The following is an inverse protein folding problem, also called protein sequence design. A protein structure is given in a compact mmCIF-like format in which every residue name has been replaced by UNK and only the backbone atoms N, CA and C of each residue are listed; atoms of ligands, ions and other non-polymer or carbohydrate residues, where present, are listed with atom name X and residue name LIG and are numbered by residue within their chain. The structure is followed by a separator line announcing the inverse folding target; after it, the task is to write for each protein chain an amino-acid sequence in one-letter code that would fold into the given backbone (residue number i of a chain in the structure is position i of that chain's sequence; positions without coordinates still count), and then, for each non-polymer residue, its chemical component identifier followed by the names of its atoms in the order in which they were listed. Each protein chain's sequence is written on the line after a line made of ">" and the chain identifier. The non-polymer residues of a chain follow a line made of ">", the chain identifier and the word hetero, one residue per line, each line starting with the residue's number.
data_IF_295338716308
#
_entry.id   IF_295338716308
#
_cell.length_a   1.000
_cell.length_b   1.000
_cell.length_c   1.000
_cell.angle_alpha   90.00
_cell.angle_beta   90.00
_cell.angle_gamma   90.00
#
_symmetry.space_group_name_H-M   'P 1'
#
loop_
_entity.id
_entity.type
_entity.pdbx_description
1 polymer ?
#
# COMPACT_ATOMS: atom_id res chain seq x y z
N UNK A 1 15.71 8.30 -6.36
CA UNK A 1 14.68 8.69 -7.17
C UNK A 1 13.73 7.48 -7.87
N UNK A 2 12.06 7.66 -7.27
CA UNK A 2 11.63 6.37 -7.55
C UNK A 2 10.53 7.43 -8.75
N UNK A 3 11.25 6.47 -10.13
CA UNK A 3 10.21 6.49 -11.16
C UNK A 3 9.26 5.30 -11.39
N UNK A 4 7.96 5.77 -12.03
CA UNK A 4 6.97 4.76 -12.13
C UNK A 4 6.67 4.83 -13.71
N UNK A 5 7.11 3.67 -13.82
CA UNK A 5 7.22 3.36 -15.54
C UNK A 5 5.56 2.44 -15.73
N UNK A 6 5.22 2.41 -16.96
CA UNK A 6 4.27 1.15 -17.23
C UNK A 6 5.42 0.43 -17.91
N UNK A 7 4.72 -0.89 -18.06
CA UNK A 7 5.19 -1.90 -18.91
C UNK A 7 5.48 -1.85 -20.49
N UNK A 8 4.46 -0.72 -20.80
CA UNK A 8 4.86 -0.01 -22.73
C UNK A 8 6.05 1.02 -22.90
N UNK A 9 5.75 1.39 -21.90
CA UNK A 9 6.90 2.73 -21.81
C UNK A 9 8.23 2.02 -21.38
N UNK A 10 8.62 0.89 -20.53
CA UNK A 10 9.55 -0.13 -20.66
C UNK A 10 10.03 -0.19 -21.50
N UNK A 11 9.31 -1.18 -22.13
CA UNK A 11 9.54 -1.92 -23.76
C UNK A 11 9.87 -0.67 -25.15
N UNK A 12 9.14 0.46 -24.77
CA UNK A 12 10.07 1.52 -25.72
C UNK A 12 11.38 2.00 -25.11
N UNK A 13 11.51 2.23 -24.55
CA UNK A 13 13.16 2.67 -23.62
C UNK A 13 13.84 1.37 -24.26
N UNK A 14 13.60 -0.06 -24.14
CA UNK A 14 14.15 -1.27 -24.40
C UNK A 14 14.68 -1.22 -25.89
N UNK A 15 13.30 -0.71 -26.66
CA UNK A 15 13.76 -0.64 -27.97
C UNK A 15 14.49 0.26 -28.64
N UNK A 16 14.77 1.67 -27.74
CA UNK A 16 15.89 2.29 -28.24
C UNK A 16 17.21 1.81 -27.88
N UNK A 17 17.35 1.64 -26.56
CA UNK A 17 18.52 0.86 -26.32
C UNK A 17 19.30 0.34 -26.87
N UNK A 18 18.50 -1.00 -27.23
CA UNK A 18 19.20 -1.92 -28.37
C UNK A 18 19.56 -1.08 -29.34
N UNK A 19 19.34 -0.35 -29.86
CA UNK A 19 19.48 0.41 -31.14
C UNK A 19 20.52 1.27 -30.72
N UNK A 20 21.16 2.15 -29.38
CA UNK A 20 21.64 3.48 -29.15
C UNK A 20 22.73 2.39 -28.29
N UNK A 21 22.65 2.22 -27.73
CA UNK A 21 23.19 1.79 -26.29
C UNK A 21 22.59 0.17 -25.51
N UNK A 22 23.76 -0.51 -25.98
CA UNK A 22 23.59 -2.04 -25.70
C UNK A 22 23.96 -2.35 -23.49
N UNK A 23 25.02 -1.72 -23.66
CA UNK A 23 25.11 -1.41 -22.10
C UNK A 23 24.16 -1.30 -20.97
N UNK A 24 23.37 0.14 -21.50
CA UNK A 24 22.38 0.48 -20.83
C UNK A 24 21.28 -0.62 -20.91
N UNK A 25 20.96 -1.10 -21.98
CA UNK A 25 19.97 -2.01 -22.23
C UNK A 25 20.25 -3.33 -21.40
N UNK A 26 21.49 -3.57 -21.23
CA UNK A 26 21.57 -4.92 -20.69
C UNK A 26 21.90 -4.54 -19.24
N UNK A 27 22.14 -3.82 -18.67
CA UNK A 27 21.81 -3.21 -17.25
C UNK A 27 20.51 -3.40 -16.92
N UNK A 28 19.97 -1.86 -17.54
CA UNK A 28 18.44 -2.48 -17.03
C UNK A 28 17.57 -3.57 -17.38
N UNK A 29 17.47 -4.04 -18.31
CA UNK A 29 17.22 -5.62 -18.59
C UNK A 29 17.70 -7.01 -17.15
N UNK A 30 19.24 -6.94 -16.89
CA UNK A 30 18.94 -7.17 -15.67
C UNK A 30 18.64 -6.39 -14.09
N UNK A 31 18.03 -5.46 -14.34
CA UNK A 31 17.44 -4.72 -13.14
C UNK A 31 15.66 -5.51 -13.21
N UNK A 32 15.52 -5.41 -14.02
CA UNK A 32 13.95 -5.78 -14.50
C UNK A 32 14.05 -7.36 -14.12
N UNK A 33 14.85 -8.31 -14.56
CA UNK A 33 14.74 -9.67 -14.22
C UNK A 33 14.57 -9.84 -13.13
N UNK A 34 16.32 -9.39 -11.92
CA UNK A 34 15.99 -9.40 -10.86
C UNK A 34 14.64 -8.73 -9.64
N UNK A 35 13.80 -7.71 -10.16
CA UNK A 35 12.49 -7.29 -9.85
C UNK A 35 11.24 -8.72 -9.81
N UNK A 36 11.36 -9.27 -11.43
CA UNK A 36 10.65 -10.33 -11.35
C UNK A 36 10.96 -11.55 -10.65
N UNK A 37 12.36 -11.84 -10.25
CA UNK A 37 12.99 -13.11 -9.83
C UNK A 37 12.63 -12.97 -7.79
N UNK A 38 12.36 -11.51 -8.03
CA UNK A 38 12.65 -10.72 -6.20
C UNK A 38 11.08 -11.37 -5.92
N UNK A 39 10.25 -12.04 -6.62
CA UNK A 39 8.72 -11.94 -6.34
C UNK A 39 7.80 -13.40 -6.40
N UNK A 40 9.02 -14.15 -5.18
CA UNK A 40 8.94 -15.40 -5.20
C UNK A 40 7.32 -15.49 -4.45
N UNK A 41 7.13 -16.88 -4.79
CA UNK A 41 5.74 -17.36 -4.79
C UNK A 41 5.68 -17.01 -2.99
N UNK A 42 6.75 -17.49 -2.05
CA UNK A 42 6.45 -17.27 -0.33
C UNK A 42 6.54 -15.87 0.05
N UNK A 43 7.62 -15.03 -1.26
CA UNK A 43 7.56 -13.43 -0.52
C UNK A 43 5.94 -12.86 -0.91
N UNK A 44 5.67 -13.04 -1.85
CA UNK A 44 3.79 -12.74 -1.99
C UNK A 44 3.17 -13.48 -0.90
N UNK A 45 2.65 -14.33 -0.30
CA UNK A 45 2.27 -15.04 0.32
C UNK A 45 2.70 -14.37 1.95
N UNK A 46 3.49 -14.50 2.48
CA UNK A 46 4.34 -13.23 3.15
C UNK A 46 3.42 -12.23 3.24
N UNK A 47 3.65 -11.52 2.48
CA UNK A 47 3.69 -9.78 2.08
C UNK A 47 1.57 -9.82 2.46
N UNK A 48 0.90 -11.13 1.77
CA UNK A 48 -0.54 -10.80 1.57
C UNK A 48 -0.66 -11.28 2.62
N UNK A 49 0.20 -12.13 3.29
CA UNK A 49 -0.34 -12.13 5.13
C UNK A 49 -0.25 -11.02 6.34
N UNK A 50 0.87 -9.98 6.21
CA UNK A 50 1.40 -9.59 6.72
C UNK A 50 0.39 -8.29 6.37
N UNK A 51 -0.20 -7.91 5.22
CA UNK A 51 -0.88 -6.68 5.12
C UNK A 51 -2.56 -7.28 5.44
N UNK A 52 -3.15 -8.54 5.15
CA UNK A 52 -4.41 -8.72 6.20
C UNK A 52 -4.30 -8.54 7.20
N UNK A 53 -2.84 -9.05 8.26
CA UNK A 53 -3.09 -8.65 9.45
C UNK A 53 -2.72 -7.39 9.91
N UNK A 54 -2.54 -6.26 9.65
CA UNK A 54 -2.20 -4.97 9.22
C UNK A 54 -3.40 -4.36 8.87
N UNK A 55 -4.51 -4.90 8.15
CA UNK A 55 -6.21 -4.12 8.23
C UNK A 55 -6.91 -4.74 9.05
N UNK A 56 -6.81 -6.12 9.65
CA UNK A 56 -7.27 -6.11 10.65
C UNK A 56 -7.54 -5.74 11.67
N UNK A 57 -5.69 -5.84 11.84
CA UNK A 57 -5.01 -4.78 12.99
C UNK A 57 -6.03 -3.38 13.10
N UNK A 58 -5.97 -2.69 12.08
CA UNK A 58 -6.47 -1.65 12.19
C UNK A 58 -7.74 -1.19 12.07
N UNK A 59 -8.51 -2.16 11.73
CA UNK A 59 -10.35 -2.33 11.48
C UNK A 59 -10.96 -2.67 13.39
N UNK A 60 -9.61 -3.63 13.93
CA UNK A 60 -9.91 -3.69 14.96
C UNK A 60 -10.02 -2.62 15.98
N UNK A 61 -8.83 -1.84 16.45
CA UNK A 61 -8.58 -0.09 16.56
C UNK A 61 -9.86 0.62 16.38
N UNK A 62 -10.28 0.74 14.90
CA UNK A 62 -11.04 1.61 14.82
C UNK A 62 -12.61 1.42 15.40
N UNK A 63 -13.16 -0.23 15.57
CA UNK A 63 -13.64 -0.75 16.03
C UNK A 63 -14.31 -0.19 17.68
N UNK A 64 -12.80 -0.26 17.70
CA UNK A 64 -13.05 0.07 19.64
C UNK A 64 -12.90 1.26 20.04
N UNK A 65 -12.14 2.43 19.33
CA UNK A 65 -12.39 3.77 19.19
C UNK A 65 -13.79 4.04 18.79
N UNK A 66 -14.27 3.84 17.92
CA UNK A 66 -15.96 4.16 17.61
C UNK A 66 -16.97 3.57 18.90
N UNK A 67 -16.50 2.60 19.76
CA UNK A 67 -17.38 1.68 20.39
C UNK A 67 -17.18 2.92 21.94
N UNK A 68 -15.40 3.38 21.85
CA UNK A 68 -15.17 3.93 23.43
C UNK A 68 -16.11 5.50 23.21
N UNK A 69 -15.69 5.99 22.08
CA UNK A 69 -16.48 7.30 21.39
C UNK A 69 -17.86 7.71 21.52
N UNK A 70 -18.54 6.14 21.36
CA UNK A 70 -20.33 6.16 22.06
C UNK A 70 -20.19 6.12 23.13
N UNK A 71 -19.90 5.20 23.70
CA UNK A 71 -20.00 5.28 25.30
C UNK A 71 -19.34 6.57 25.99
N UNK A 72 -18.95 7.28 25.59
CA UNK A 72 -18.69 8.35 26.07
C UNK A 72 -19.43 9.57 25.82
N UNK A 73 -20.34 8.91 25.00
CA UNK A 73 -21.21 10.69 24.06
C UNK A 73 -20.49 11.13 23.34
N UNK A 74 -19.53 11.20 22.92
CA UNK A 74 -18.88 11.98 21.83
C UNK A 74 -18.70 11.66 20.11
N UNK A 75 -18.71 12.77 19.83
CA UNK A 75 -19.08 13.03 18.39
C UNK A 75 -18.19 11.67 17.87
N UNK A 76 -18.50 11.44 16.92
CA UNK A 76 -18.17 10.13 16.14
C UNK A 76 -17.62 10.74 14.97
N UNK A 77 -16.35 10.64 14.48
CA UNK A 77 -15.73 11.14 13.34
C UNK A 77 -14.59 10.87 12.70
N UNK A 78 -14.36 10.91 11.38
CA UNK A 78 -12.65 10.20 11.03
C UNK A 78 -11.87 10.92 11.67
N UNK A 79 -11.62 12.18 12.20
CA UNK A 79 -10.90 12.62 13.28
C UNK A 79 -10.80 11.49 14.88
N UNK A 80 -11.77 12.22 15.32
CA UNK A 80 -11.93 11.50 16.78
C UNK A 80 -11.85 10.20 16.65
N UNK A 81 -11.99 8.97 15.57
CA UNK A 81 -11.49 7.84 15.90
C UNK A 81 -10.36 7.57 15.75
N UNK A 82 -9.71 8.70 14.58
CA UNK A 82 -8.36 8.47 14.23
C UNK A 82 -7.46 8.87 15.25
N UNK A 83 -7.75 9.56 16.44
CA UNK A 83 -7.22 9.96 17.71
C UNK A 83 -7.38 8.85 18.67
N UNK A 84 -8.79 8.40 18.93
CA UNK A 84 -8.94 7.70 20.14
C UNK A 84 -8.28 5.93 19.49
N UNK A 85 -7.91 5.47 18.12
CA UNK A 85 -7.64 4.75 17.87
C UNK A 85 -5.60 5.04 17.87
N UNK A 86 -5.32 5.66 18.23
CA UNK A 86 -3.98 6.14 18.07
C UNK A 86 -3.18 5.89 16.38
N UNK A 87 -3.97 6.08 15.87
CA UNK A 87 -3.74 5.89 14.24
C UNK A 87 -3.52 6.94 13.28
N UNK A 88 -2.82 7.29 11.99
CA UNK A 88 -2.62 8.01 10.99
C UNK A 88 -4.35 8.79 10.20
N UNK A 89 -4.85 9.90 10.14
CA UNK A 89 -5.98 10.18 9.74
C UNK A 89 -6.25 9.27 8.01
N UNK A 90 -5.05 9.31 7.17
CA UNK A 90 -5.24 8.63 5.97
C UNK A 90 -5.70 7.22 6.09
N UNK A 91 -5.17 6.72 7.39
CA UNK A 91 -5.76 5.18 7.77
C UNK A 91 -7.02 4.93 7.92
N UNK A 92 -7.54 6.25 8.75
CA UNK A 92 -8.81 5.83 9.37
C UNK A 92 -10.32 6.46 8.11
N UNK A 93 -9.62 7.27 7.36
CA UNK A 93 -9.87 7.76 6.01
C UNK A 93 -10.05 6.54 5.08
N UNK A 94 -9.63 5.72 5.27
CA UNK A 94 -9.77 4.42 4.38
C UNK A 94 -11.20 3.49 4.90
N UNK A 95 -11.46 4.14 6.25
CA UNK A 95 -12.67 3.32 6.76
C UNK A 95 -14.03 4.18 6.76
N UNK A 96 -13.61 5.47 6.12
CA UNK A 96 -14.68 6.70 6.34
C UNK A 96 -16.51 5.39 6.44
N UNK A 97 -16.34 4.77 5.63
CA UNK A 97 -18.04 4.43 5.15
C UNK A 97 -18.43 3.43 6.56
N UNK A 98 -17.09 2.60 7.04
CA UNK A 98 -17.49 2.36 8.11
C UNK A 98 -17.56 2.82 9.27
N UNK A 99 -17.03 4.27 10.12
CA UNK A 99 -17.08 4.80 10.67
C UNK A 99 -18.24 5.66 10.74
N UNK A 100 -18.52 6.31 9.25
CA UNK A 100 -19.74 7.05 9.42
C UNK A 100 -21.29 6.82 9.34
N UNK A 101 -21.45 5.17 9.10
CA UNK A 101 -22.57 4.24 9.57
C UNK A 101 -22.55 4.27 10.42
N UNK A 102 -22.36 4.82 11.34
CA UNK A 102 -22.29 4.80 12.81
C UNK A 102 -22.94 5.90 14.10
#
# INVERSE_FOLDING_TARGET
>A
MRITITNHEFESIQKILVQNDMSLYNRINEEFKKSVLSCTPKKIKATTKANKMKRKKSRDSITNAVNLLRFENKKVTIYSVAKTAEISYNTAKQYKDFILAQ
#
